data_IF_462799331789
#
_entry.id   IF_462799331789
#
_cell.length_a   1.000
_cell.length_b   1.000
_cell.length_c   1.000
_cell.angle_alpha   90.00
_cell.angle_beta   90.00
_cell.angle_gamma   90.00
#
_symmetry.space_group_name_H-M   'P 1'
#
loop_
_entity.id
_entity.type
_entity.pdbx_description
1 polymer ?
#
# COMPACT_ATOMS: atom_id res chain seq x y z
N UNK A 1 -11.48 14.16 -6.54
CA UNK A 1 -12.52 14.02 -7.43
C UNK A 1 -13.07 14.70 -8.68
N UNK A 2 -13.62 13.98 -9.13
CA UNK A 2 -13.40 14.22 -10.98
C UNK A 2 -13.53 15.89 -11.41
N UNK A 3 -14.23 16.72 -10.49
CA UNK A 3 -14.33 18.15 -10.78
C UNK A 3 -13.28 18.71 -9.93
N UNK A 4 -12.01 17.89 -9.87
CA UNK A 4 -11.02 19.05 -9.16
C UNK A 4 -9.45 18.85 -10.22
N UNK A 5 -10.18 18.46 -11.95
CA UNK A 5 -9.81 18.02 -12.75
C UNK A 5 -9.59 19.30 -14.04
N UNK A 6 -8.74 19.68 -14.29
CA UNK A 6 -8.69 20.56 -15.21
C UNK A 6 -8.17 20.17 -16.96
N UNK A 7 -7.85 19.02 -16.86
CA UNK A 7 -6.87 18.70 -17.89
C UNK A 7 -6.58 17.20 -17.64
N UNK A 8 -6.71 16.04 -18.92
CA UNK A 8 -6.21 15.41 -18.66
C UNK A 8 -4.86 15.25 -19.86
N UNK A 9 -4.26 14.49 -20.18
CA UNK A 9 -3.20 14.60 -21.43
C UNK A 9 -2.59 13.13 -21.32
N UNK A 10 -2.72 12.24 -22.22
CA UNK A 10 -2.33 11.09 -22.84
C UNK A 10 -1.09 11.01 -23.37
N UNK A 11 0.56 10.83 -23.12
CA UNK A 11 1.64 11.28 -23.85
C UNK A 11 1.26 9.30 -24.15
N UNK A 12 1.62 8.94 -25.48
CA UNK A 12 1.59 8.01 -25.63
C UNK A 12 2.74 7.44 -26.24
N UNK A 13 3.26 8.40 -26.63
CA UNK A 13 5.27 7.56 -26.60
C UNK A 13 6.38 8.56 -25.34
N UNK A 14 6.03 8.60 -24.44
CA UNK A 14 7.02 8.91 -23.48
C UNK A 14 8.27 9.16 -23.91
N UNK A 15 8.89 9.95 -24.35
CA UNK A 15 10.70 10.54 -24.57
C UNK A 15 11.34 9.29 -23.33
N UNK A 16 12.59 9.79 -23.28
CA UNK A 16 13.84 9.30 -22.29
C UNK A 16 13.77 9.83 -21.32
N UNK A 17 13.02 10.56 -20.86
CA UNK A 17 12.67 11.23 -19.45
C UNK A 17 12.33 9.78 -18.33
N UNK A 18 11.29 8.97 -18.80
CA UNK A 18 10.60 7.88 -18.45
C UNK A 18 11.34 6.77 -18.66
N UNK A 19 11.06 5.77 -17.45
CA UNK A 19 11.78 4.72 -18.11
C UNK A 19 11.60 3.59 -19.54
N UNK A 20 12.49 3.30 -19.92
CA UNK A 20 11.84 2.35 -20.97
C UNK A 20 10.30 1.65 -21.49
N UNK A 21 10.78 1.04 -20.09
CA UNK A 21 9.41 0.15 -19.92
C UNK A 21 7.82 1.07 -20.25
N UNK A 22 7.76 2.19 -20.09
CA UNK A 22 6.79 2.93 -19.81
C UNK A 22 5.93 3.39 -21.43
N UNK A 23 4.96 2.82 -21.50
CA UNK A 23 4.40 2.58 -23.11
C UNK A 23 3.33 3.86 -23.08
N UNK A 24 2.87 4.46 -21.91
CA UNK A 24 2.30 5.61 -22.24
C UNK A 24 2.32 6.17 -20.42
N UNK A 25 2.01 7.61 -20.69
CA UNK A 25 2.21 8.73 -19.12
C UNK A 25 0.87 9.22 -19.26
N UNK A 26 0.15 9.14 -18.16
CA UNK A 26 -1.22 10.31 -18.15
C UNK A 26 -0.87 11.33 -17.22
N UNK A 27 -1.04 12.38 -17.67
CA UNK A 27 -0.28 13.83 -16.84
C UNK A 27 -1.90 14.47 -16.75
N UNK A 28 -2.39 14.53 -14.91
CA UNK A 28 -3.69 15.19 -14.50
C UNK A 28 -2.95 16.43 -14.63
N UNK A 29 -3.42 17.00 -14.61
CA UNK A 29 -3.30 18.78 -14.00
C UNK A 29 -4.70 18.86 -13.53
N UNK A 30 -5.16 19.32 -12.12
CA UNK A 30 -5.85 19.76 -11.19
C UNK A 30 -6.45 21.48 -11.38
N UNK A 31 -7.30 21.37 -10.89
CA UNK A 31 -7.88 22.87 -10.91
C UNK A 31 -6.88 23.65 -10.11
N UNK A 32 -6.31 24.78 -10.08
CA UNK A 32 -5.89 25.33 -8.74
C UNK A 32 -7.42 25.74 -7.93
N UNK A 33 -7.13 24.67 -7.05
CA UNK A 33 -7.69 25.27 -5.89
C UNK A 33 -7.98 26.75 -5.61
N UNK A 34 -8.95 27.75 -5.91
CA UNK A 34 -8.84 29.33 -5.75
C UNK A 34 -9.77 28.96 -4.08
N UNK A 35 -9.14 29.64 -3.11
CA UNK A 35 -9.63 30.09 -2.45
C UNK A 35 -8.43 29.98 -0.72
N UNK A 36 -8.53 30.56 -0.04
CA UNK A 36 -7.87 30.78 1.60
C UNK A 36 -8.27 30.01 2.89
N UNK A 37 -7.55 29.75 3.56
CA UNK A 37 -8.34 29.32 4.90
C UNK A 37 -7.50 27.73 4.87
N UNK A 38 -8.42 26.50 5.38
CA UNK A 38 -8.29 25.56 6.37
C UNK A 38 -9.30 24.82 5.89
N UNK A 39 -9.28 23.46 5.77
CA UNK A 39 -10.18 22.43 5.43
C UNK A 39 -9.78 21.23 6.35
N UNK A 40 -10.55 20.60 6.69
CA UNK A 40 -10.33 19.15 7.20
C UNK A 40 -11.46 17.93 6.54
N UNK A 41 -10.88 16.44 6.65
CA UNK A 41 -11.40 15.68 5.98
C UNK A 41 -11.20 14.42 7.26
N UNK A 42 -11.93 14.17 7.88
CA UNK A 42 -11.98 12.33 8.52
C UNK A 42 -13.01 11.78 8.08
N UNK A 43 -12.06 10.85 7.80
CA UNK A 43 -13.01 9.51 7.11
C UNK A 43 -12.91 8.17 8.33
N UNK A 44 -13.69 7.63 8.26
CA UNK A 44 -14.27 6.50 9.07
C UNK A 44 -14.88 4.86 8.28
N UNK A 45 -14.19 4.06 7.96
CA UNK A 45 -14.44 3.01 7.18
C UNK A 45 -14.48 1.68 7.90
N UNK A 46 -15.69 0.93 8.34
CA UNK A 46 -15.76 -0.36 9.01
C UNK A 46 -16.44 -1.53 8.44
N UNK A 47 -15.63 -2.42 8.51
CA UNK A 47 -15.92 -3.53 7.75
C UNK A 47 -16.13 -4.66 9.23
N UNK A 48 -17.12 -5.35 9.11
CA UNK A 48 -17.13 -6.44 9.89
C UNK A 48 -17.54 -7.60 9.09
N UNK A 49 -16.97 -8.98 8.97
CA UNK A 49 -16.78 -10.06 8.80
C UNK A 49 -17.05 -11.03 10.10
N UNK A 50 -16.87 -12.27 10.04
CA UNK A 50 -16.12 -12.94 11.19
C UNK A 50 -15.56 -12.15 12.19
N UNK A 51 -13.96 -11.51 12.24
CA UNK A 51 -13.43 -10.36 12.44
C UNK A 51 -13.68 -8.90 11.95
N UNK A 52 -13.30 -7.98 12.88
CA UNK A 52 -13.54 -6.45 12.59
C UNK A 52 -12.03 -5.56 11.72
N UNK A 53 -12.74 -5.17 10.53
CA UNK A 53 -11.66 -4.40 9.97
C UNK A 53 -12.03 -3.02 10.12
N UNK A 54 -11.07 -1.82 10.36
CA UNK A 54 -11.26 -0.27 10.31
C UNK A 54 -9.76 0.36 9.30
N UNK A 55 -10.69 1.59 8.89
CA UNK A 55 -9.17 2.26 8.43
C UNK A 55 -10.07 3.90 9.13
N UNK A 56 -9.08 4.50 9.52
CA UNK A 56 -9.18 5.88 10.00
C UNK A 56 -8.39 6.49 9.29
N UNK A 57 -8.94 8.04 8.86
CA UNK A 57 -8.35 8.57 7.49
C UNK A 57 -8.42 10.22 8.60
N UNK A 58 -7.63 10.99 8.37
CA UNK A 58 -7.91 12.66 8.64
C UNK A 58 -6.56 12.89 8.09
N UNK A 59 -7.09 14.11 7.26
CA UNK A 59 -6.86 15.04 6.49
C UNK A 59 -6.91 16.36 6.49
N UNK A 60 -5.64 17.40 6.74
CA UNK A 60 -5.83 18.59 7.21
C UNK A 60 -5.08 19.03 5.78
N UNK A 61 -5.46 20.50 5.09
CA UNK A 61 -5.13 21.28 4.71
C UNK A 61 -5.23 22.83 4.90
N UNK A 62 -4.05 23.39 4.92
CA UNK A 62 -4.11 25.00 4.92
C UNK A 62 -3.44 25.79 3.66
N UNK A 63 -4.11 26.60 3.49
CA UNK A 63 -4.04 27.67 2.16
C UNK A 63 -3.78 29.08 3.15
N UNK A 64 -2.63 29.79 2.44
CA UNK A 64 -2.86 31.33 2.57
C UNK A 64 -1.52 31.86 1.77
N UNK A 65 -2.36 32.98 1.02
CA UNK A 65 -1.36 33.16 -0.17
C UNK A 65 -0.69 32.29 -0.87
N UNK A 66 0.73 32.42 -0.95
CA UNK A 66 1.38 31.63 -1.91
C UNK A 66 2.03 30.33 -1.04
N UNK A 67 1.45 29.98 0.05
CA UNK A 67 1.47 28.79 1.53
C UNK A 67 0.90 28.01 0.71
N UNK A 68 1.11 26.34 1.08
CA UNK A 68 0.12 25.17 0.72
C UNK A 68 0.69 23.89 1.92
N UNK A 69 0.23 23.81 3.08
CA UNK A 69 0.53 22.96 3.93
C UNK A 69 -0.63 21.87 3.87
N UNK A 70 -0.29 20.77 4.29
CA UNK A 70 -1.07 19.72 3.94
C UNK A 70 -0.39 18.55 5.71
N UNK A 71 -1.72 18.15 5.91
CA UNK A 71 -0.97 16.92 6.38
C UNK A 71 -1.86 15.58 6.64
N UNK A 72 -2.10 14.35 6.44
CA UNK A 72 -2.54 13.36 6.25
C UNK A 72 -1.77 12.52 7.58
N UNK A 73 -3.20 11.59 8.25
CA UNK A 73 -2.76 10.71 9.35
C UNK A 73 -3.80 9.19 8.18
N UNK A 74 -2.96 7.82 8.95
CA UNK A 74 -4.24 6.89 8.42
C UNK A 74 -3.60 6.34 9.52
N UNK A 75 -5.03 5.37 10.12
CA UNK A 75 -4.47 3.56 10.49
C UNK A 75 -5.14 3.06 9.97
N UNK A 76 -4.75 1.54 9.89
CA UNK A 76 -5.35 0.25 9.15
C UNK A 76 -5.28 -0.22 10.10
N UNK A 77 -6.23 -1.02 10.23
CA UNK A 77 -6.83 -2.37 11.12
C UNK A 77 -7.44 -3.68 10.51
N UNK A 78 -6.95 -4.19 9.89
CA UNK A 78 -7.27 -5.15 9.17
C UNK A 78 -6.78 -6.75 10.21
N UNK A 79 -8.16 -7.44 10.22
CA UNK A 79 -7.88 -9.09 10.97
C UNK A 79 -9.41 -9.93 9.99
N UNK A 80 -8.79 -10.52 9.11
CA UNK A 80 -9.37 -11.58 8.40
C UNK A 80 -8.71 -12.96 8.22
N UNK A 81 -9.87 -14.01 8.05
CA UNK A 81 -9.55 -15.29 8.16
C UNK A 81 -10.18 -15.60 7.04
N UNK A 82 -8.75 -16.51 6.27
CA UNK A 82 -9.53 -17.37 5.00
C UNK A 82 -9.42 -18.47 5.01
N UNK A 83 -10.17 -19.05 4.58
CA UNK A 83 -10.30 -20.79 4.50
C UNK A 83 -10.50 -20.90 2.46
N UNK A 84 -9.38 -21.87 2.68
CA UNK A 84 -9.37 -22.19 1.25
C UNK A 84 -9.49 -24.06 1.32
N UNK A 85 -9.77 -24.42 0.49
CA UNK A 85 -9.66 -26.03 0.00
C UNK A 85 -9.52 -26.11 -0.91
N UNK A 86 -8.74 -27.48 -1.25
CA UNK A 86 -7.90 -27.55 -2.44
C UNK A 86 -8.04 -29.18 -2.58
N UNK A 87 -8.82 -29.75 -3.54
CA UNK A 87 -8.57 -31.29 -3.65
C UNK A 87 -7.98 -31.59 -5.52
N UNK A 88 -6.93 -32.29 -5.39
CA UNK A 88 -5.85 -32.82 -6.03
C UNK A 88 -6.18 -34.03 -5.96
N UNK A 89 -6.02 -34.25 -7.39
CA UNK A 89 -5.96 -35.90 -7.82
C UNK A 89 -4.34 -36.26 -8.81
N UNK A 90 -4.11 -37.65 -8.50
CA UNK A 90 -2.73 -37.66 -9.44
C UNK A 90 -3.08 -38.83 -9.42
N UNK A 91 -2.98 -39.47 -11.09
CA UNK A 91 -2.99 -40.93 -11.52
C UNK A 91 -1.84 -41.38 -12.16
N UNK A 92 -1.17 -42.31 -11.81
CA UNK A 92 0.04 -42.95 -11.97
C UNK A 92 -0.49 -44.26 -11.99
N UNK A 93 0.56 -45.17 -11.32
CA UNK A 93 0.35 -46.63 -11.29
C UNK A 93 -1.23 -46.91 -10.15
N UNK A 94 -1.44 -45.71 -9.28
CA UNK A 94 -1.92 -45.30 -8.14
C UNK A 94 -2.73 -44.25 -8.35
N UNK A 95 -4.59 -44.34 -7.63
CA UNK A 95 -4.99 -43.16 -7.69
C UNK A 95 -4.59 -42.66 -6.66
N UNK A 96 -4.21 -41.21 -6.68
CA UNK A 96 -3.58 -40.27 -5.29
C UNK A 96 -4.74 -39.38 -5.29
N UNK A 97 -5.97 -39.33 -3.94
CA UNK A 97 -6.35 -37.78 -3.51
C UNK A 97 -6.02 -36.85 -2.82
N UNK A 98 -5.61 -36.04 -2.93
CA UNK A 98 -5.45 -35.41 -1.53
C UNK A 98 -6.17 -34.32 -1.22
N UNK A 99 -6.97 -34.11 -0.23
CA UNK A 99 -7.75 -33.33 -0.01
C UNK A 99 -6.92 -32.28 1.33
N UNK A 100 -6.88 -30.67 0.81
CA UNK A 100 -6.13 -29.78 1.82
C UNK A 100 -7.33 -28.73 2.48
N UNK A 101 -7.41 -28.35 3.67
CA UNK A 101 -8.26 -27.76 4.01
C UNK A 101 -7.06 -26.43 4.78
N UNK A 102 -6.80 -25.25 4.45
CA UNK A 102 -6.24 -24.44 4.58
C UNK A 102 -7.18 -23.08 5.61
N UNK A 103 -7.18 -23.31 6.66
CA UNK A 103 -7.33 -22.04 7.63
C UNK A 103 -6.15 -21.19 7.69
N UNK A 104 -6.09 -19.78 7.65
CA UNK A 104 -5.07 -18.45 7.95
C UNK A 104 -5.90 -17.63 8.15
N UNK A 105 -5.21 -17.10 10.21
CA UNK A 105 -5.81 -15.86 10.40
C UNK A 105 -4.58 -15.02 10.15
N UNK A 106 -5.11 -13.76 9.60
CA UNK A 106 -4.28 -12.39 9.23
C UNK A 106 -4.52 -11.59 10.49
N UNK A 107 -3.60 -10.72 10.46
CA UNK A 107 -3.75 -9.37 11.74
C UNK A 107 -2.69 -7.70 11.11
N UNK A 108 -3.17 -7.60 10.32
CA UNK A 108 -1.99 -6.29 10.45
C UNK A 108 -2.82 -4.65 10.95
N UNK A 109 -1.78 -3.78 11.59
CA UNK A 109 -1.47 -2.93 11.68
C UNK A 109 -0.58 -1.88 11.39
N UNK A 110 -1.30 -0.87 10.48
CA UNK A 110 -0.75 0.20 9.37
C UNK A 110 -0.56 1.44 9.81
N UNK A 111 -0.16 2.23 10.19
CA UNK A 111 0.04 3.15 10.72
C UNK A 111 0.90 4.27 9.20
N UNK A 112 0.90 5.44 8.98
CA UNK A 112 0.54 5.97 7.55
C UNK A 112 0.41 7.95 8.33
N UNK A 113 1.86 8.33 8.73
CA UNK A 113 1.73 9.99 8.69
C UNK A 113 2.59 10.67 7.34
N UNK A 114 1.94 11.91 7.03
CA UNK A 114 1.94 12.56 5.66
C UNK A 114 2.55 14.04 5.91
N UNK A 115 3.20 14.68 6.14
CA UNK A 115 3.36 16.32 5.99
C UNK A 115 4.07 16.79 4.83
N UNK A 116 3.55 17.90 4.23
CA UNK A 116 4.28 18.64 3.52
C UNK A 116 3.54 19.74 3.08
N UNK A 117 4.60 20.59 2.71
CA UNK A 117 4.59 22.22 2.63
C UNK A 117 5.20 22.22 1.06
N UNK A 118 4.21 23.22 0.09
CA UNK A 118 4.27 24.09 -0.70
C UNK A 118 4.43 25.57 -1.19
N UNK A 119 5.57 25.94 -1.48
CA UNK A 119 5.89 27.42 -1.38
C UNK A 119 5.54 27.76 -3.32
N UNK A 120 5.03 28.39 -3.68
CA UNK A 120 4.55 29.44 -4.70
C UNK A 120 5.71 30.75 -4.76
N UNK A 121 6.91 30.64 -5.09
CA UNK A 121 7.86 32.39 -4.85
C UNK A 121 7.15 33.06 -5.60
N UNK A 122 6.69 32.83 -6.92
CA UNK A 122 6.09 33.44 -8.23
C UNK A 122 5.45 33.14 -9.25
N UNK A 123 4.77 33.42 -10.12
CA UNK A 123 3.77 32.24 -11.34
C UNK A 123 4.77 31.45 -11.45
N UNK A 124 6.06 31.45 -11.75
CA UNK A 124 7.09 31.12 -12.73
C UNK A 124 8.01 30.10 -11.83
N UNK A 125 8.29 30.18 -10.60
CA UNK A 125 8.56 29.20 -9.72
C UNK A 125 7.95 28.66 -8.46
N UNK A 126 7.94 27.89 -8.09
CA UNK A 126 7.93 26.55 -6.67
C UNK A 126 8.54 25.88 -6.32
N UNK A 127 8.44 25.41 -5.00
CA UNK A 127 8.95 24.56 -4.55
C UNK A 127 8.17 23.94 -3.02
N UNK A 128 8.82 22.70 -2.88
CA UNK A 128 7.90 21.78 -1.41
C UNK A 128 8.92 20.96 -1.22
N UNK A 129 8.54 20.79 -0.35
CA UNK A 129 8.58 19.37 0.55
C UNK A 129 7.90 18.32 1.30
N UNK A 130 7.56 16.98 1.49
CA UNK A 130 6.71 16.39 1.61
C UNK A 130 7.38 14.98 2.67
N UNK A 131 7.22 14.87 3.18
CA UNK A 131 7.55 14.03 4.24
C UNK A 131 6.53 12.79 4.37
N UNK A 132 6.80 11.04 4.27
CA UNK A 132 6.47 10.36 4.85
C UNK A 132 6.43 9.61 5.70
N UNK A 133 6.06 9.60 6.74
CA UNK A 133 6.31 8.00 7.93
C UNK A 133 5.54 6.91 7.94
N UNK A 134 5.87 5.69 7.56
CA UNK A 134 4.64 4.48 7.24
C UNK A 134 6.10 3.47 9.18
N UNK A 135 4.25 2.79 9.46
CA UNK A 135 5.03 2.18 10.31
C UNK A 135 4.00 1.03 10.73
N UNK A 136 4.62 -0.57 10.73
CA UNK A 136 3.70 -1.62 10.83
C UNK A 136 4.44 -2.47 12.14
N UNK A 137 3.67 -2.13 13.34
CA UNK A 137 4.62 -2.51 14.51
C UNK A 137 4.57 -3.86 14.50
N UNK A 138 3.55 -4.44 14.37
CA UNK A 138 2.93 -5.88 14.37
C UNK A 138 2.32 -6.02 13.35
N UNK A 139 2.78 -6.86 12.08
CA UNK A 139 2.04 -8.24 11.09
C UNK A 139 1.59 -9.22 11.19
N UNK A 140 0.72 -10.00 11.85
CA UNK A 140 0.82 -11.62 12.22
C UNK A 140 0.36 -12.05 11.40
N UNK A 141 0.80 -13.47 10.91
CA UNK A 141 -0.36 -14.58 9.79
C UNK A 141 -0.15 -15.82 10.29
N UNK A 142 -0.40 -15.88 10.72
CA UNK A 142 -0.63 -17.86 10.81
C UNK A 142 -2.06 -18.62 10.45
N UNK A 143 -1.11 -19.82 10.32
CA UNK A 143 -2.55 -20.82 9.22
C UNK A 143 -2.14 -22.31 10.45
N UNK A 144 -3.26 -23.17 9.52
CA UNK A 144 -3.01 -24.27 9.67
C UNK A 144 -3.63 -25.13 8.57
N UNK A 145 -2.92 -26.07 7.89
CA UNK A 145 -3.59 -26.75 6.85
C UNK A 145 -3.63 -27.96 7.31
N UNK A 146 -4.69 -28.91 6.89
CA UNK A 146 -5.23 -30.05 7.18
C UNK A 146 -5.08 -31.14 5.87
N UNK A 147 -4.48 -31.68 5.87
CA UNK A 147 -3.89 -32.57 4.03
C UNK A 147 -4.49 -33.87 4.45
N UNK A 148 -5.39 -34.77 3.56
CA UNK A 148 -6.12 -36.03 3.82
C UNK A 148 -5.11 -36.62 2.83
N UNK A 149 -4.58 -37.52 2.70
CA UNK A 149 -4.06 -38.51 1.29
C UNK A 149 -5.17 -39.58 1.22
N UNK A 150 -5.43 -39.71 0.19
CA UNK A 150 -5.78 -41.38 0.17
C UNK A 150 -5.15 -41.84 -1.21
N UNK A 151 -4.88 -43.46 -1.16
CA UNK A 151 -4.52 -44.42 -2.01
C UNK A 151 -5.80 -45.56 -2.68
N UNK A 152 -6.29 -45.10 -4.20
CA UNK A 152 -7.25 -46.04 -4.26
C UNK A 152 -8.41 -45.78 -3.63
N UNK A 153 -8.76 -44.64 -3.11
CA UNK A 153 -9.89 -44.34 -2.30
C UNK A 153 -9.76 -45.37 -1.09
N UNK A 154 -8.41 -45.75 -0.46
CA UNK A 154 -8.50 -46.04 1.09
C UNK A 154 -7.55 -44.91 1.25
N UNK A 155 -7.68 -44.40 2.82
CA UNK A 155 -7.33 -43.67 3.46
C UNK A 155 -5.52 -44.18 3.75
N UNK A 156 -4.58 -43.35 3.52
CA UNK A 156 -3.35 -43.40 3.33
C UNK A 156 -2.42 -42.91 4.64
N UNK A 157 -2.74 -41.29 4.80
CA UNK A 157 -1.82 -40.38 5.30
C UNK A 157 -3.07 -39.31 5.77
N UNK A 158 -2.73 -38.63 6.97
CA UNK A 158 -3.29 -37.37 7.60
C UNK A 158 -1.85 -36.38 7.86
N UNK A 159 -1.92 -35.30 7.15
CA UNK A 159 -0.46 -34.40 7.92
C UNK A 159 -1.48 -32.76 8.17
N UNK A 160 -0.74 -32.66 9.14
CA UNK A 160 -1.05 -31.22 9.93
C UNK A 160 0.35 -30.24 9.72
N UNK A 161 0.00 -28.98 9.39
CA UNK A 161 1.18 -28.28 9.09
C UNK A 161 0.54 -27.23 9.61
N UNK A 162 1.10 -26.40 10.55
CA UNK A 162 1.27 -24.97 10.97
C UNK A 162 2.27 -24.15 10.93
N UNK A 163 1.68 -23.00 10.44
CA UNK A 163 2.78 -21.80 10.16
C UNK A 163 2.18 -20.38 10.78
N UNK A 164 3.64 -19.91 11.02
CA UNK A 164 3.30 -18.77 11.33
C UNK A 164 4.13 -17.66 11.42
N UNK A 165 4.29 -16.39 10.84
CA UNK A 165 4.91 -15.40 10.12
C UNK A 165 4.64 -14.08 11.28
N UNK A 166 5.35 -13.47 12.01
CA UNK A 166 5.53 -12.31 12.48
C UNK A 166 6.25 -10.88 11.43
N UNK A 167 6.03 -9.87 11.48
CA UNK A 167 6.74 -8.91 10.62
C UNK A 167 6.38 -7.77 11.41
N UNK A 168 7.66 -7.15 11.62
CA UNK A 168 7.91 -5.81 12.73
C UNK A 168 8.25 -5.07 11.36
N UNK A 169 8.28 -4.17 11.07
CA UNK A 169 8.39 -2.72 9.80
C UNK A 169 8.76 -1.65 11.29
N UNK A 170 9.80 -1.75 11.39
CA UNK A 170 9.83 -0.08 12.07
C UNK A 170 9.22 0.99 10.74
N UNK A 171 9.70 2.05 11.85
CA UNK A 171 9.16 3.15 10.98
C UNK A 171 10.20 3.68 10.04
N UNK A 172 9.83 3.73 8.58
CA UNK A 172 9.81 4.22 7.46
C UNK A 172 9.98 5.53 7.16
N UNK A 173 10.93 6.17 6.63
CA UNK A 173 10.98 8.16 6.60
C UNK A 173 11.20 7.90 4.84
N UNK A 174 10.67 8.64 4.52
CA UNK A 174 10.51 9.01 3.21
C UNK A 174 10.57 10.50 3.41
N UNK A 175 11.25 11.28 2.50
CA UNK A 175 11.46 12.39 2.14
C UNK A 175 11.41 13.18 0.56
N UNK A 176 10.78 14.04 0.11
CA UNK A 176 10.81 14.23 -1.08
C UNK A 176 10.55 15.62 -1.19
N UNK A 177 11.54 16.27 -1.74
CA UNK A 177 11.51 17.84 -2.20
C UNK A 177 11.95 17.95 -3.77
N UNK A 178 10.73 19.04 -4.27
CA UNK A 178 11.21 19.35 -5.19
C UNK A 178 11.33 21.22 -5.45
N UNK A 179 11.65 21.40 -6.39
CA UNK A 179 11.50 22.87 -7.12
C UNK A 179 11.13 22.58 -8.86
N UNK A 180 10.16 23.30 -9.28
CA UNK A 180 9.81 23.52 -10.58
C UNK A 180 10.38 25.08 -11.28
N UNK A 181 10.76 25.65 -11.87
CA UNK A 181 11.07 26.92 -12.32
C UNK A 181 11.30 27.49 -14.08
N UNK A 182 10.91 28.27 -14.37
CA UNK A 182 11.02 28.99 -15.83
C UNK A 182 11.65 30.69 -15.55
N UNK A 183 13.01 30.35 -16.46
CA UNK A 183 13.61 31.45 -16.37
C UNK A 183 13.81 31.96 -18.15
N UNK A 184 13.23 32.86 -18.75
CA UNK A 184 12.90 33.15 -20.05
C UNK A 184 12.73 31.85 -21.12
N UNK A 185 13.34 31.03 -21.44
CA UNK A 185 12.74 29.99 -22.61
C UNK A 185 13.30 28.97 -21.47
N UNK A 186 13.90 28.39 -20.10
CA UNK A 186 14.33 27.66 -20.22
C UNK A 186 13.39 26.84 -19.02
N UNK A 187 13.34 25.99 -18.76
CA UNK A 187 12.24 24.95 -17.69
C UNK A 187 13.74 24.53 -16.59
N UNK A 188 13.44 24.14 -15.73
CA UNK A 188 14.16 23.60 -14.83
C UNK A 188 13.20 23.29 -13.63
N UNK A 189 13.15 21.55 -13.46
CA UNK A 189 12.51 20.88 -12.92
C UNK A 189 13.89 20.31 -12.07
N UNK A 190 13.52 20.28 -10.71
CA UNK A 190 14.76 19.59 -9.71
C UNK A 190 13.45 18.46 -8.72
N UNK A 191 13.71 17.29 -8.69
CA UNK A 191 13.07 16.40 -7.44
C UNK A 191 14.27 15.71 -6.66
N UNK A 192 14.10 15.73 -5.44
CA UNK A 192 14.93 14.67 -4.66
C UNK A 192 14.18 13.72 -3.83
N UNK A 193 14.67 12.26 -3.53
CA UNK A 193 13.47 11.30 -3.01
C UNK A 193 14.72 10.79 -1.96
N UNK A 194 14.68 10.89 -0.83
CA UNK A 194 15.49 10.26 0.25
C UNK A 194 14.11 8.57 0.91
N UNK A 195 15.07 7.72 0.58
CA UNK A 195 14.06 6.70 1.54
C UNK A 195 15.27 5.62 2.76
N UNK A 196 14.60 5.79 3.96
CA UNK A 196 14.84 4.35 4.51
C UNK A 196 13.96 3.99 5.44
N UNK A 197 14.17 2.80 5.07
CA UNK A 197 12.94 2.08 5.67
C UNK A 197 14.11 0.29 6.54
N UNK A 198 13.36 -0.83 7.38
CA UNK A 198 13.56 -1.50 7.93
C UNK A 198 12.73 -2.67 8.41
N UNK A 199 12.64 -3.86 8.05
CA UNK A 199 11.33 -4.75 8.32
C UNK A 199 12.28 -6.06 8.33
N UNK A 200 11.41 -6.51 9.75
CA UNK A 200 12.22 -7.62 10.00
C UNK A 200 11.05 -9.03 10.24
N UNK A 201 11.11 -9.97 9.83
CA UNK A 201 10.20 -11.14 9.23
C UNK A 201 10.84 -12.45 10.23
N UNK A 202 9.87 -13.04 11.10
CA UNK A 202 10.27 -14.46 11.51
C UNK A 202 9.37 -15.23 11.30
N UNK A 203 9.73 -16.39 10.76
CA UNK A 203 8.74 -17.77 9.81
C UNK A 203 8.93 -18.61 11.30
N UNK A 204 7.75 -19.26 11.74
CA UNK A 204 7.77 -20.77 12.11
C UNK A 204 6.80 -21.68 11.36
N UNK A 205 7.82 -23.08 11.62
CA UNK A 205 6.73 -24.24 10.47
C UNK A 205 6.35 -24.91 11.51
N UNK A 206 5.79 -26.05 11.75
CA UNK A 206 5.64 -27.28 12.72
C UNK A 206 4.68 -28.35 11.47
N UNK A 207 5.38 -29.23 11.76
CA UNK A 207 4.74 -30.48 10.86
C UNK A 207 4.27 -31.53 12.17
N UNK A 208 3.14 -32.02 11.67
CA UNK A 208 2.87 -33.00 12.74
C UNK A 208 1.95 -34.58 11.51
N UNK A 209 2.75 -35.52 11.91
CA UNK A 209 2.12 -36.98 10.89
C UNK A 209 1.69 -37.52 11.64
#
# INVERSE_FOLDING_TARGET
SSSEIRQIEVITNPGSRYGAEVKSVIRIKTIKREGEGMSFEARSTWGQSQNTDFTEQLNLNYRHNNLDVFAMFQYVHNNYLLINNVSQQVYVDTLWRQENRMEQHSLDNDYRGELGVNYQVNDNHSLGVRYIMSASPENKIGGQTESRIDANDDFYDYLLSESYSTTVKHPAHQINVYYSGAVGKLSLDFNADMLRSEARTGNEVIENS
#
